data_IF_490464948931
#
_entry.id   IF_490464948931
#
_cell.length_a   1.000
_cell.length_b   1.000
_cell.length_c   1.000
_cell.angle_alpha   90.00
_cell.angle_beta   90.00
_cell.angle_gamma   90.00
#
_symmetry.space_group_name_H-M   'P 1'
#
loop_
_entity.id
_entity.type
_entity.pdbx_description
1 polymer ?
#
# COMPACT_ATOMS: atom_id res chain seq x y z
N UNK A 1 28.71 -50.35 3.81
CA UNK A 1 27.25 -49.36 3.56
C UNK A 1 27.14 -47.85 2.67
N UNK A 2 28.77 -47.68 1.67
CA UNK A 2 29.00 -46.64 1.13
C UNK A 2 28.87 -46.66 -0.45
N UNK A 3 28.96 -48.12 -0.41
CA UNK A 3 28.56 -47.75 -2.20
C UNK A 3 27.42 -47.75 -3.35
N UNK A 4 26.52 -48.25 -2.48
CA UNK A 4 24.82 -48.10 -2.82
C UNK A 4 24.73 -46.90 -3.36
N UNK A 5 24.70 -45.71 -2.09
CA UNK A 5 23.99 -44.54 -2.18
C UNK A 5 24.90 -43.75 -3.14
N UNK A 6 26.00 -43.61 -3.80
CA UNK A 6 26.63 -43.53 -4.92
C UNK A 6 25.79 -43.79 -6.87
N UNK A 7 25.62 -45.30 -6.68
CA UNK A 7 25.05 -45.86 -7.58
C UNK A 7 23.43 -45.19 -7.88
N UNK A 8 22.61 -44.94 -6.96
CA UNK A 8 20.92 -44.15 -6.91
C UNK A 8 21.02 -42.50 -7.63
N UNK A 9 22.44 -41.65 -7.30
CA UNK A 9 22.55 -40.63 -7.74
C UNK A 9 23.16 -40.67 -9.28
N UNK A 10 23.39 -41.31 -9.98
CA UNK A 10 23.75 -41.25 -11.23
C UNK A 10 22.82 -42.12 -12.38
N UNK A 11 21.74 -42.96 -11.52
CA UNK A 11 20.96 -43.55 -12.05
C UNK A 11 19.81 -42.45 -12.14
N UNK A 12 19.19 -41.49 -11.45
CA UNK A 12 18.64 -40.25 -11.49
C UNK A 12 18.87 -39.07 -12.29
N UNK A 13 20.27 -38.78 -12.82
CA UNK A 13 20.41 -37.95 -14.14
C UNK A 13 20.27 -38.54 -15.48
N UNK A 14 19.89 -39.37 -15.58
CA UNK A 14 19.39 -40.20 -16.76
C UNK A 14 18.12 -40.20 -17.53
N UNK A 15 17.22 -39.41 -17.04
CA UNK A 15 15.60 -39.39 -17.17
C UNK A 15 15.14 -37.72 -17.12
N UNK A 16 16.24 -36.98 -17.69
CA UNK A 16 15.69 -35.32 -18.31
C UNK A 16 16.17 -35.72 -19.52
N UNK A 17 15.07 -35.87 -20.12
CA UNK A 17 15.06 -35.59 -21.93
C UNK A 17 14.50 -33.91 -22.10
N UNK A 18 15.74 -33.58 -22.05
CA UNK A 18 15.96 -32.00 -22.37
C UNK A 18 15.19 -32.01 -23.73
N UNK A 19 13.75 -31.27 -23.74
CA UNK A 19 13.15 -31.16 -24.84
C UNK A 19 13.67 -29.65 -25.43
N UNK A 20 14.05 -29.28 -26.55
CA UNK A 20 14.28 -27.81 -26.76
C UNK A 20 12.73 -26.97 -26.98
N UNK A 21 12.80 -25.82 -26.28
CA UNK A 21 11.63 -25.09 -26.56
C UNK A 21 11.97 -24.54 -28.05
N UNK A 22 10.80 -24.80 -29.02
CA UNK A 22 10.68 -24.70 -30.40
C UNK A 22 10.76 -22.96 -30.26
N UNK A 23 11.69 -22.51 -30.57
CA UNK A 23 12.57 -20.88 -30.86
C UNK A 23 11.17 -20.73 -31.80
N UNK A 24 10.14 -19.97 -31.12
CA UNK A 24 9.14 -18.86 -32.33
C UNK A 24 10.23 -17.71 -32.78
N UNK A 25 10.15 -17.52 -33.88
CA UNK A 25 11.32 -16.11 -34.32
C UNK A 25 10.48 -14.90 -33.04
N UNK A 26 11.90 -14.81 -32.27
CA UNK A 26 11.92 -13.27 -31.44
C UNK A 26 11.66 -12.52 -32.47
N UNK A 27 10.21 -11.83 -32.26
CA UNK A 27 9.97 -10.11 -33.20
C UNK A 27 11.01 -9.26 -32.23
N UNK A 28 11.43 -8.76 -33.01
CA UNK A 28 13.17 -7.81 -33.23
C UNK A 28 12.44 -6.68 -31.59
N UNK A 29 13.23 -6.60 -30.85
CA UNK A 29 13.46 -5.52 -30.14
C UNK A 29 12.45 -4.26 -30.67
N UNK A 30 13.08 -3.64 -32.11
CA UNK A 30 12.64 -2.45 -32.58
C UNK A 30 11.14 -2.80 -32.75
N UNK A 31 10.68 -4.08 -33.59
CA UNK A 31 9.67 -3.74 -33.64
C UNK A 31 8.51 -3.56 -32.52
N UNK A 32 9.12 -3.65 -30.85
CA UNK A 32 8.28 -3.65 -29.83
C UNK A 32 8.57 -2.10 -29.16
N UNK A 33 9.66 -1.21 -29.98
CA UNK A 33 9.32 -0.14 -29.53
C UNK A 33 8.84 0.75 -30.80
N UNK A 34 8.88 0.17 -31.84
CA UNK A 34 8.01 1.00 -32.63
C UNK A 34 6.46 0.97 -32.36
N UNK A 35 5.84 -0.12 -32.01
CA UNK A 35 4.49 -0.50 -32.00
C UNK A 35 4.16 0.53 -30.63
N UNK A 36 5.34 0.80 -29.53
CA UNK A 36 5.02 1.80 -27.84
C UNK A 36 4.91 3.28 -28.56
N UNK A 37 5.61 3.62 -29.42
CA UNK A 37 5.63 5.00 -29.61
C UNK A 37 4.39 5.40 -30.62
N UNK A 38 3.23 5.21 -30.97
CA UNK A 38 2.17 4.96 -31.62
C UNK A 38 0.93 5.22 -30.92
N UNK A 39 1.21 5.41 -29.16
CA UNK A 39 -0.30 5.68 -28.23
C UNK A 39 -0.33 7.26 -28.60
N UNK A 40 -1.03 7.98 -29.78
CA UNK A 40 -1.99 9.24 -29.66
C UNK A 40 -2.65 9.01 -28.72
N UNK A 41 -2.05 10.21 -28.05
CA UNK A 41 -3.04 11.02 -27.03
C UNK A 41 -3.92 11.29 -27.94
N UNK A 42 -5.25 11.02 -27.42
CA UNK A 42 -6.49 11.36 -28.18
C UNK A 42 -6.86 11.78 -26.40
N UNK A 43 -6.22 13.09 -26.23
CA UNK A 43 -7.03 14.04 -25.27
C UNK A 43 -8.22 14.70 -26.06
N UNK A 44 -9.42 14.76 -26.18
CA UNK A 44 -10.34 16.16 -26.91
C UNK A 44 -9.67 17.20 -26.21
N UNK A 45 -9.21 18.01 -27.52
CA UNK A 45 -9.07 19.49 -27.00
C UNK A 45 -10.38 20.59 -26.83
N UNK A 46 -10.43 20.96 -25.56
CA UNK A 46 -11.03 22.07 -25.09
C UNK A 46 -12.73 21.74 -25.14
N UNK A 47 -13.20 21.46 -23.56
CA UNK A 47 -13.66 22.05 -22.64
C UNK A 47 -13.26 23.92 -21.81
N UNK A 48 -13.21 24.47 -22.37
CA UNK A 48 -13.20 26.02 -21.58
C UNK A 48 -14.31 25.89 -20.89
N UNK A 49 -14.21 25.18 -19.39
CA UNK A 49 -14.94 25.92 -18.57
C UNK A 49 -14.95 27.20 -18.10
N UNK A 50 -15.82 28.35 -18.09
CA UNK A 50 -15.70 29.38 -17.22
C UNK A 50 -16.01 29.32 -16.13
N UNK A 51 -14.25 29.68 -15.31
CA UNK A 51 -14.26 29.47 -13.93
C UNK A 51 -15.30 30.67 -13.40
N UNK A 52 -16.40 30.03 -13.10
CA UNK A 52 -17.11 31.16 -12.36
C UNK A 52 -16.35 31.14 -10.93
N UNK A 53 -16.28 32.05 -10.24
CA UNK A 53 -15.56 32.23 -8.82
C UNK A 53 -16.74 31.36 -7.93
N UNK A 54 -16.87 30.68 -7.44
CA UNK A 54 -17.21 29.85 -6.30
C UNK A 54 -17.18 31.34 -5.19
N UNK A 55 -18.32 31.25 -4.74
CA UNK A 55 -18.73 31.93 -3.32
C UNK A 55 -17.79 31.56 -2.22
N UNK A 56 -17.56 32.24 -1.70
CA UNK A 56 -16.41 32.17 -0.62
C UNK A 56 -16.54 31.09 0.76
N UNK A 57 -15.37 30.85 1.14
CA UNK A 57 -14.83 29.66 2.01
C UNK A 57 -16.10 29.51 3.31
N UNK A 58 -16.84 28.56 3.67
CA UNK A 58 -17.17 28.24 4.89
C UNK A 58 -16.57 28.44 5.99
N UNK A 59 -17.25 30.13 6.58
CA UNK A 59 -16.92 30.06 7.94
C UNK A 59 -16.53 29.37 8.53
N UNK A 60 -15.17 29.14 9.32
CA UNK A 60 -14.87 28.22 10.26
C UNK A 60 -15.38 28.73 11.50
N UNK A 61 -16.55 27.54 11.63
CA UNK A 61 -17.51 27.21 12.63
C UNK A 61 -16.90 26.42 13.85
N UNK A 62 -16.37 27.32 15.00
CA UNK A 62 -15.42 26.31 16.10
C UNK A 62 -15.91 25.30 16.13
N UNK A 63 -15.79 24.00 15.84
CA UNK A 63 -16.16 22.90 15.72
C UNK A 63 -15.74 21.93 17.01
N UNK A 64 -16.76 21.51 17.55
CA UNK A 64 -16.87 20.66 18.73
C UNK A 64 -15.21 19.81 18.81
N UNK A 65 -14.31 19.97 20.01
CA UNK A 65 -13.58 19.02 19.59
C UNK A 65 -13.36 17.34 19.39
N UNK A 66 -12.63 17.13 18.16
CA UNK A 66 -12.79 15.92 17.86
C UNK A 66 -13.25 14.85 18.69
N UNK A 67 -14.17 14.28 18.49
CA UNK A 67 -14.20 13.19 19.11
C UNK A 67 -12.92 11.78 19.55
N UNK A 68 -12.30 12.04 20.85
CA UNK A 68 -11.23 10.91 20.82
C UNK A 68 -11.15 9.71 20.69
N UNK A 69 -10.48 8.81 19.48
CA UNK A 69 -11.23 7.39 19.47
C UNK A 69 -10.22 6.56 21.03
N UNK A 70 -10.46 6.08 21.61
CA UNK A 70 -10.08 5.08 22.17
C UNK A 70 -9.49 3.95 22.15
N UNK A 71 -7.89 3.61 22.02
CA UNK A 71 -7.13 2.59 21.74
C UNK A 71 -6.30 1.59 22.79
N UNK A 72 -6.03 1.33 22.80
CA UNK A 72 -4.94 0.21 23.59
C UNK A 72 -3.39 0.72 23.29
N UNK A 73 -2.34 0.78 24.44
CA UNK A 73 -1.25 1.47 24.30
C UNK A 73 -0.71 1.19 23.37
N UNK A 74 -0.33 -0.19 22.50
CA UNK A 74 0.46 -0.32 21.67
C UNK A 74 -0.22 0.29 20.34
N UNK A 75 -1.16 0.54 20.20
CA UNK A 75 -2.23 0.88 19.05
C UNK A 75 -1.71 2.73 18.95
N UNK A 76 -2.39 3.34 20.08
CA UNK A 76 -1.69 4.66 20.35
C UNK A 76 0.01 4.98 20.01
N UNK A 77 0.84 4.46 19.93
CA UNK A 77 2.21 3.95 19.85
C UNK A 77 2.48 4.26 18.62
N UNK A 78 1.68 3.31 17.50
CA UNK A 78 2.00 2.97 16.47
C UNK A 78 1.14 4.19 15.83
N UNK A 79 0.11 4.79 16.18
CA UNK A 79 -0.20 6.31 15.55
C UNK A 79 0.32 7.26 15.81
N UNK A 80 1.42 7.35 17.14
CA UNK A 80 1.90 8.38 17.67
C UNK A 80 3.13 8.01 16.52
N UNK A 81 4.13 7.09 16.52
CA UNK A 81 4.85 7.29 15.47
C UNK A 81 4.63 7.19 14.00
N UNK A 82 3.35 7.41 14.10
CA UNK A 82 3.36 7.16 12.43
C UNK A 82 2.74 9.06 11.80
N UNK A 83 1.98 9.57 12.93
CA UNK A 83 1.49 11.01 12.93
C UNK A 83 2.84 11.90 13.08
N UNK A 84 3.49 11.26 14.22
CA UNK A 84 5.29 12.11 14.79
C UNK A 84 5.54 13.65 13.47
N UNK A 85 5.83 14.21 13.90
CA UNK A 85 5.63 15.61 13.28
C UNK A 85 7.61 15.42 12.99
N UNK A 86 8.32 14.77 13.29
CA UNK A 86 9.40 15.03 13.58
C UNK A 86 10.12 14.35 12.31
N UNK A 87 11.10 15.47 11.91
CA UNK A 87 12.15 14.51 10.45
C UNK A 87 12.40 13.50 10.14
N UNK A 88 13.28 12.81 11.48
CA UNK A 88 13.16 11.24 11.52
C UNK A 88 12.04 11.00 12.57
N UNK A 89 11.30 10.23 11.27
CA UNK A 89 10.19 9.73 11.66
C UNK A 89 10.51 8.20 12.25
N UNK A 90 10.31 7.30 13.51
CA UNK A 90 10.39 6.17 13.97
C UNK A 90 10.53 5.31 12.76
N UNK A 91 10.81 3.65 13.21
CA UNK A 91 9.77 2.59 12.56
C UNK A 91 8.56 1.91 13.04
N UNK A 92 7.90 1.41 11.96
CA UNK A 92 6.65 0.47 12.79
C UNK A 92 6.62 -0.85 11.91
N UNK A 93 6.70 -1.82 12.17
CA UNK A 93 6.41 -3.29 11.76
C UNK A 93 5.26 -3.10 11.37
N UNK A 94 5.37 -3.68 9.93
CA UNK A 94 4.33 -3.52 9.17
C UNK A 94 3.37 -4.53 10.05
N UNK A 95 3.15 -5.47 10.30
CA UNK A 95 2.17 -6.23 11.33
C UNK A 95 1.67 -5.29 12.40
N UNK A 96 2.73 -4.16 12.83
CA UNK A 96 1.54 -3.83 14.11
C UNK A 96 1.04 -2.73 13.41
N UNK A 97 1.49 -2.07 12.49
CA UNK A 97 0.05 -1.29 11.63
C UNK A 97 -1.18 -2.21 11.20
N UNK A 98 -0.68 -3.11 10.99
CA UNK A 98 -2.01 -4.25 10.74
C UNK A 98 -3.00 -3.94 11.47
N UNK A 99 -2.20 -5.00 12.68
CA UNK A 99 -3.08 -5.09 14.19
C UNK A 99 -3.37 -4.06 14.70
N UNK A 100 -3.18 -2.36 14.55
CA UNK A 100 -3.61 -0.99 14.87
C UNK A 100 -4.90 -0.84 14.10
N UNK A 101 -4.65 -0.94 13.19
CA UNK A 101 -6.47 -1.07 11.97
C UNK A 101 -7.32 -1.80 12.09
N UNK A 102 -6.54 -2.84 12.49
CA UNK A 102 -7.55 -3.96 12.77
C UNK A 102 -8.24 -3.98 14.48
N UNK A 103 -7.90 -3.46 15.18
CA UNK A 103 -7.71 -2.71 16.78
C UNK A 103 -9.25 -1.93 16.55
N UNK A 104 -8.68 -0.82 15.88
CA UNK A 104 -9.59 0.28 15.55
C UNK A 104 -11.35 -0.86 14.68
N UNK A 105 -10.80 -1.86 14.58
CA UNK A 105 -12.20 -2.57 13.90
C UNK A 105 -12.15 -2.62 12.45
N UNK A 106 -11.17 -2.57 11.72
CA UNK A 106 -11.06 -2.33 10.37
C UNK A 106 -10.75 -3.50 10.04
N UNK A 107 -11.17 -4.13 8.75
CA UNK A 107 -11.19 -5.64 8.39
C UNK A 107 -9.76 -5.29 7.43
N UNK A 108 -8.62 -5.92 7.14
CA UNK A 108 -7.83 -6.06 6.52
C UNK A 108 -7.82 -7.17 5.56
N UNK A 109 -8.05 -7.07 4.30
CA UNK A 109 -8.07 -7.82 2.97
C UNK A 109 -6.46 -7.87 2.07
N UNK A 110 -6.12 -9.03 2.01
CA UNK A 110 -4.94 -8.93 1.04
C UNK A 110 -6.05 -9.46 -0.19
N UNK A 111 -5.63 -8.25 -1.56
CA UNK A 111 -5.88 -8.17 -3.07
C UNK A 111 -4.78 -8.96 -4.07
N UNK A 112 -3.82 -9.27 -3.56
CA UNK A 112 -2.67 -10.10 -4.20
C UNK A 112 -1.26 -9.80 -4.17
N UNK A 113 -0.92 -10.26 -4.10
CA UNK A 113 1.11 -9.85 -4.27
C UNK A 113 1.19 -9.09 -2.61
N UNK A 114 1.96 -8.20 -2.68
CA UNK A 114 2.15 -7.18 -1.61
C UNK A 114 1.07 -6.35 -1.31
N UNK A 115 -0.11 -6.22 -1.82
CA UNK A 115 -1.00 -5.29 -1.90
C UNK A 115 -2.57 -5.48 -0.87
N UNK A 116 -2.81 -4.71 0.13
CA UNK A 116 -3.68 -4.89 1.23
C UNK A 116 -4.79 -3.60 1.05
N UNK A 117 -5.73 -3.96 1.22
CA UNK A 117 -6.85 -3.35 1.53
C UNK A 117 -7.69 -3.29 3.03
N UNK A 118 -7.53 -1.97 3.10
CA UNK A 118 -7.92 -1.52 4.87
C UNK A 118 -9.64 -1.16 4.69
N UNK A 119 -10.34 -1.82 4.90
CA UNK A 119 -11.96 -1.62 5.04
C UNK A 119 -12.44 -0.68 6.11
N UNK A 120 -13.12 0.78 6.57
CA UNK A 120 -12.98 0.82 7.90
C UNK A 120 -14.82 0.30 8.35
N UNK A 121 -15.03 -0.03 9.89
CA UNK A 121 -15.96 -0.61 9.52
C UNK A 121 -16.97 0.58 9.93
N UNK A 122 -18.40 0.98 10.02
CA UNK A 122 -19.20 1.53 9.71
C UNK A 122 -19.14 2.47 10.69
N UNK A 123 -18.32 2.44 12.06
CA UNK A 123 -18.18 3.36 12.78
C UNK A 123 -17.21 4.42 12.30
N UNK A 124 -16.69 4.35 11.39
CA UNK A 124 -15.52 4.97 11.27
C UNK A 124 -15.62 6.23 9.59
N UNK A 125 -16.19 7.25 9.48
CA UNK A 125 -16.23 7.61 8.56
C UNK A 125 -15.12 7.67 7.84
N UNK A 126 -15.58 7.41 6.19
CA UNK A 126 -14.55 7.16 5.16
C UNK A 126 -14.30 6.41 4.36
N UNK A 127 -13.59 5.93 3.62
CA UNK A 127 -13.67 5.11 2.18
C UNK A 127 -12.33 4.21 2.42
N UNK A 128 -12.52 2.92 1.74
CA UNK A 128 -11.86 1.62 1.82
C UNK A 128 -10.05 2.30 1.30
N UNK A 129 -8.96 2.12 1.82
CA UNK A 129 -7.70 2.26 1.74
C UNK A 129 -6.71 1.12 1.00
N UNK A 130 -6.14 1.09 -0.16
CA UNK A 130 -5.45 0.29 -0.46
C UNK A 130 -3.72 0.80 -0.08
N UNK A 131 -3.07 -0.07 0.39
CA UNK A 131 -1.41 0.36 0.59
C UNK A 131 -0.80 -0.99 0.03
N UNK A 132 0.20 -0.79 0.08
CA UNK A 132 1.47 -1.62 -0.81
C UNK A 132 2.39 -1.93 0.59
N UNK A 133 1.86 -2.81 1.36
CA UNK A 133 3.04 -3.74 2.25
C UNK A 133 4.43 -3.66 1.77
N UNK A 134 5.52 -2.77 2.47
CA UNK A 134 6.48 -3.31 2.46
C UNK A 134 7.58 -4.47 1.92
N UNK A 135 8.16 -4.39 1.54
CA UNK A 135 9.01 -5.96 1.03
C UNK A 135 9.97 -5.81 2.21
N UNK A 136 10.65 -4.92 3.09
CA UNK A 136 11.20 -5.00 4.54
C UNK A 136 10.57 -5.34 5.42
N UNK A 137 10.56 -5.65 6.66
CA UNK A 137 9.93 -5.86 7.63
C UNK A 137 9.28 -4.93 8.89
N UNK A 138 9.85 -3.51 7.73
CA UNK A 138 9.05 -2.50 8.67
C UNK A 138 9.09 -0.98 7.87
N UNK A 139 7.92 -0.56 7.90
CA UNK A 139 7.60 0.48 7.59
C UNK A 139 8.39 1.85 8.13
N UNK A 140 9.19 2.02 7.20
CA UNK A 140 10.28 3.38 7.33
C UNK A 140 10.28 4.73 6.87
N UNK A 141 10.28 5.83 7.50
CA UNK A 141 10.38 6.77 6.97
C UNK A 141 9.84 7.60 6.21
N UNK A 142 9.84 8.04 4.88
CA UNK A 142 8.92 8.39 4.02
C UNK A 142 7.88 7.65 3.84
N UNK A 143 7.92 6.12 4.08
CA UNK A 143 5.99 4.97 3.55
C UNK A 143 5.31 5.68 5.08
N UNK A 144 5.85 5.63 5.63
CA UNK A 144 4.96 6.43 7.31
C UNK A 144 4.26 7.48 6.72
N UNK A 145 5.05 8.55 6.29
CA UNK A 145 4.58 10.16 5.59
C UNK A 145 3.47 9.84 4.67
N UNK A 146 3.59 8.60 3.99
CA UNK A 146 2.61 8.55 3.08
C UNK A 146 1.51 7.57 3.30
N UNK A 147 1.52 7.02 4.47
CA UNK A 147 0.32 6.60 5.06
C UNK A 147 -0.26 7.55 5.95
N UNK A 148 0.57 8.48 6.86
CA UNK A 148 -0.27 9.14 7.52
C UNK A 148 -0.97 10.41 6.95
N UNK A 149 -0.53 10.93 5.37
CA UNK A 149 -1.16 11.29 4.51
C UNK A 149 -2.33 10.96 3.78
N UNK A 150 -2.58 9.84 3.64
CA UNK A 150 -3.74 9.05 3.35
C UNK A 150 -4.58 8.99 4.25
N UNK A 151 -4.26 8.47 5.49
CA UNK A 151 -5.33 8.54 6.92
C UNK A 151 -5.32 9.61 7.04
N UNK A 152 -4.75 10.77 6.94
CA UNK A 152 -5.36 12.24 7.49
C UNK A 152 -6.35 12.61 5.97
N UNK A 153 -6.46 12.21 5.18
CA UNK A 153 -7.22 12.60 3.91
C UNK A 153 -8.33 11.85 4.05
N UNK A 154 -8.10 10.63 4.02
CA UNK A 154 -9.40 9.52 4.22
C UNK A 154 -10.20 9.83 5.30
N UNK A 155 -9.52 9.71 6.61
CA UNK A 155 -10.35 9.49 7.80
C UNK A 155 -10.50 10.98 8.67
N UNK A 156 -9.78 11.92 7.89
CA UNK A 156 -9.41 13.15 9.18
C UNK A 156 -8.19 12.81 10.41
N UNK A 157 -7.39 12.10 10.63
CA UNK A 157 -6.98 11.24 11.80
C UNK A 157 -5.63 12.27 11.68
N UNK A 158 -5.29 12.49 13.12
CA UNK A 158 -4.17 12.93 13.23
C UNK A 158 -3.56 12.33 14.68
N UNK A 159 -2.36 12.76 15.49
CA UNK A 159 -1.88 12.59 16.53
C UNK A 159 -2.53 13.04 17.32
N UNK A 160 -3.58 13.89 17.35
CA UNK A 160 -4.60 14.05 18.58
C UNK A 160 -5.99 13.24 18.44
N UNK A 161 -6.23 12.13 17.48
CA UNK A 161 -6.92 11.60 17.28
C UNK A 161 -7.04 10.29 18.48
N UNK A 162 -6.21 9.90 18.99
CA UNK A 162 -5.88 8.56 19.80
C UNK A 162 -5.52 9.06 20.96
N UNK A 163 -6.70 8.49 22.17
CA UNK A 163 -6.49 8.42 23.58
C UNK A 163 -6.08 6.98 23.72
N UNK A 164 -5.12 6.62 25.02
CA UNK A 164 -4.51 5.42 25.28
C UNK A 164 -6.08 5.02 26.55
N UNK A 165 -6.46 4.00 26.69
CA UNK A 165 -7.21 3.52 27.51
C UNK A 165 -6.74 2.53 28.09
#
# INVERSE_FOLDING_TARGET
>A
MYAKAKAKLEQADKKTTYVPFAAKATSSTDDLVQRRKEKEKTRPLGAIYDITAAPHPPEITLTEPPQQIKVKAPTAAVFATLFSRREARGSVAWTDFETALADLGSSVTPKGGSIYTFNPPESISGSPITLHRPHASENEGYKLLIFARRLSRVYGWNAQTFEIV
#
